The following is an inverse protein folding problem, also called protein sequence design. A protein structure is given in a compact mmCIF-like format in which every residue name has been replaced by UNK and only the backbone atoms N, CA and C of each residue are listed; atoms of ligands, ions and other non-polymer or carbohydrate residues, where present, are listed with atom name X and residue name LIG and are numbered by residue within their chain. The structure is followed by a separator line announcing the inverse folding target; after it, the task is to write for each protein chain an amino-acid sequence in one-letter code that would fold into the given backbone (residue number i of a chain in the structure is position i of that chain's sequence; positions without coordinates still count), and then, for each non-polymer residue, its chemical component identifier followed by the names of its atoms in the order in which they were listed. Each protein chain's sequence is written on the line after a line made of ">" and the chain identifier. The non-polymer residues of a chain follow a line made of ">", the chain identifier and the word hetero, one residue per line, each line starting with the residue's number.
data_IF_697998320701
#
_entry.id   IF_697998320701
#
_cell.length_a   1.000
_cell.length_b   1.000
_cell.length_c   1.000
_cell.angle_alpha   90.00
_cell.angle_beta   90.00
_cell.angle_gamma   90.00
#
_symmetry.space_group_name_H-M   'P 1'
#
loop_
_entity.id
_entity.type
_entity.pdbx_description
1 polymer ?
#
# COMPACT_ATOMS: atom_id res chain seq x y z
N UNK A 1 2.01 -0.81 -23.63
CA UNK A 1 2.91 -0.03 -22.62
C UNK A 1 3.47 -0.98 -21.97
N UNK A 2 4.78 -0.40 -21.81
CA UNK A 2 5.75 -2.02 -21.33
C UNK A 2 5.32 -1.79 -19.27
N UNK A 3 5.08 -2.97 -19.43
CA UNK A 3 4.58 -2.63 -17.69
C UNK A 3 5.69 -3.00 -17.13
N UNK A 4 5.33 -2.32 -15.73
CA UNK A 4 6.54 -1.90 -14.69
C UNK A 4 7.51 -3.19 -14.32
N UNK A 5 7.18 -4.56 -14.65
CA UNK A 5 8.04 -5.77 -14.73
C UNK A 5 9.12 -5.85 -15.54
N UNK A 6 8.56 -5.04 -16.54
CA UNK A 6 9.88 -5.38 -17.55
C UNK A 6 10.63 -4.43 -17.28
N UNK A 7 10.42 -2.56 -17.05
CA UNK A 7 11.01 -2.10 -16.79
C UNK A 7 12.13 -1.84 -15.44
N UNK A 8 11.63 -3.07 -14.51
CA UNK A 8 12.39 -3.37 -13.36
C UNK A 8 13.18 -4.92 -13.43
N UNK A 9 13.16 -5.74 -14.11
CA UNK A 9 13.09 -7.36 -14.53
C UNK A 9 13.15 -8.03 -13.19
N UNK A 10 11.62 -7.67 -12.85
CA UNK A 10 11.18 -8.25 -11.74
C UNK A 10 10.59 -10.09 -12.20
N UNK A 11 10.88 -10.59 -12.04
CA UNK A 11 10.11 -12.09 -12.03
C UNK A 11 8.76 -12.36 -11.10
N UNK A 12 7.90 -12.97 -11.95
CA UNK A 12 6.80 -13.29 -11.49
C UNK A 12 6.77 -13.33 -10.37
N UNK A 13 7.18 -14.48 -9.62
CA UNK A 13 7.86 -14.61 -8.49
C UNK A 13 7.79 -13.17 -7.35
N UNK A 14 8.79 -12.29 -7.75
CA UNK A 14 8.92 -11.40 -6.99
C UNK A 14 7.38 -10.36 -7.28
N UNK A 15 6.64 -10.10 -8.04
CA UNK A 15 5.64 -9.49 -8.13
C UNK A 15 4.62 -9.84 -7.27
N UNK A 16 4.24 -11.44 -7.28
CA UNK A 16 3.69 -11.87 -5.96
C UNK A 16 3.99 -11.78 -4.99
N UNK A 17 5.18 -11.75 -4.61
CA UNK A 17 5.74 -11.34 -3.12
C UNK A 17 5.27 -10.15 -2.97
N UNK A 18 5.28 -8.76 -3.55
CA UNK A 18 4.75 -7.67 -3.82
C UNK A 18 3.56 -7.69 -2.88
N UNK A 19 2.17 -8.18 -4.02
CA UNK A 19 1.24 -8.65 -3.66
C UNK A 19 0.98 -9.29 -1.88
N UNK A 20 1.58 -10.23 -1.99
CA UNK A 20 1.65 -11.10 -0.34
C UNK A 20 1.76 -9.86 0.55
N UNK A 21 2.63 -9.15 0.27
CA UNK A 21 3.91 -8.15 1.72
C UNK A 21 2.02 -6.82 1.62
N UNK A 22 1.20 -6.73 0.31
CA UNK A 22 0.10 -6.05 0.78
C UNK A 22 -0.91 -6.40 1.93
N UNK A 23 -1.18 -7.71 1.40
CA UNK A 23 -2.10 -8.34 2.07
C UNK A 23 -1.88 -8.40 3.97
N UNK A 24 -0.36 -8.59 4.15
CA UNK A 24 0.18 -8.41 5.58
C UNK A 24 0.03 -7.14 5.95
N UNK A 25 0.34 -6.16 5.28
CA UNK A 25 -0.06 -4.92 5.78
C UNK A 25 -1.47 -4.33 5.99
N UNK A 26 -2.44 -4.79 5.32
CA UNK A 26 -3.59 -4.91 5.04
C UNK A 26 -4.51 -5.48 6.96
N UNK A 27 -3.89 -6.44 7.10
CA UNK A 27 -4.21 -7.46 7.69
C UNK A 27 -4.03 -7.01 8.99
N UNK A 28 -2.99 -6.36 9.51
CA UNK A 28 -2.71 -5.95 10.53
C UNK A 28 -3.38 -4.39 11.40
N UNK A 29 -3.55 -3.95 10.19
CA UNK A 29 -3.92 -2.41 10.35
C UNK A 29 -5.50 -2.65 10.01
N UNK A 30 -6.80 -3.18 9.65
CA UNK A 30 -7.56 -3.58 9.74
C UNK A 30 -8.37 -3.96 11.06
N UNK A 31 -7.96 -4.50 11.84
CA UNK A 31 -8.29 -4.37 13.40
C UNK A 31 -8.00 -3.18 13.69
N UNK A 32 -6.92 -2.51 14.19
CA UNK A 32 -7.21 -0.98 14.83
C UNK A 32 -7.78 0.03 13.67
N UNK A 33 -7.90 0.01 12.91
CA UNK A 33 -8.41 1.00 11.72
C UNK A 33 -9.95 0.54 12.13
N UNK A 34 -10.83 -0.37 12.27
CA UNK A 34 -11.92 -0.41 12.69
C UNK A 34 -12.61 0.19 14.09
N UNK A 35 -11.51 -0.24 15.03
CA UNK A 35 -11.09 0.60 15.96
C UNK A 35 -11.50 2.04 15.83
N UNK A 36 -10.71 2.75 15.16
CA UNK A 36 -10.36 4.00 15.24
C UNK A 36 -11.55 4.97 14.58
N UNK A 37 -12.21 4.35 13.41
CA UNK A 37 -13.40 4.72 13.28
C UNK A 37 -14.75 4.56 14.43
N UNK A 38 -14.84 3.99 15.03
CA UNK A 38 -15.62 3.55 16.02
C UNK A 38 -15.43 4.83 16.68
N UNK A 39 -13.98 4.76 17.10
CA UNK A 39 -13.56 6.16 18.31
C UNK A 39 -13.29 7.70 17.59
N UNK A 40 -12.94 8.11 16.58
CA UNK A 40 -13.05 9.42 16.08
C UNK A 40 -13.72 9.63 15.15
N UNK A 41 -15.20 9.12 14.79
CA UNK A 41 -15.94 9.13 13.75
C UNK A 41 -15.83 8.92 12.09
N UNK A 42 -16.40 8.49 11.32
CA UNK A 42 -15.78 7.20 9.99
C UNK A 42 -15.69 8.74 9.44
N UNK A 43 -16.04 10.07 9.48
CA UNK A 43 -16.08 11.10 8.45
C UNK A 43 -14.57 11.34 8.62
N UNK A 44 -14.17 11.56 9.49
CA UNK A 44 -12.31 11.92 10.08
C UNK A 44 -11.12 11.15 9.35
N UNK A 45 -11.87 9.74 9.79
CA UNK A 45 -11.26 8.35 9.59
C UNK A 45 -10.97 7.88 8.19
N UNK A 46 -11.74 8.23 7.03
CA UNK A 46 -11.88 8.23 6.04
C UNK A 46 -11.28 9.45 5.12
N UNK A 47 -11.04 10.21 5.46
CA UNK A 47 -10.14 11.30 5.41
C UNK A 47 -8.84 11.33 5.64
N UNK A 48 -8.36 10.57 6.48
CA UNK A 48 -7.10 10.77 7.03
C UNK A 48 -6.28 8.70 5.85
N UNK A 49 -7.11 7.99 5.93
CA UNK A 49 -6.72 7.17 4.90
C UNK A 49 -7.03 7.25 3.42
N UNK A 50 -7.64 8.27 3.25
CA UNK A 50 -7.36 8.80 1.44
C UNK A 50 -6.77 9.55 1.35
N UNK A 51 -6.15 9.86 3.12
CA UNK A 51 -4.70 11.46 2.55
C UNK A 51 -3.46 10.22 2.51
N UNK A 52 -2.94 9.24 3.54
CA UNK A 52 -2.22 8.43 3.94
C UNK A 52 -1.83 7.55 2.41
N UNK A 53 -3.15 7.42 1.79
CA UNK A 53 -3.18 6.36 0.86
C UNK A 53 -2.98 7.09 -0.89
N UNK A 54 -2.83 8.73 -1.00
CA UNK A 54 -3.18 9.44 -2.04
C UNK A 54 -1.40 9.48 -1.86
N UNK A 55 -0.72 10.10 -0.37
CA UNK A 55 0.63 9.85 -0.99
C UNK A 55 1.07 8.95 -1.18
N UNK A 56 1.31 7.70 -0.84
CA UNK A 56 2.14 6.24 -1.06
C UNK A 56 1.84 6.35 -2.55
N UNK A 57 0.27 6.13 -3.17
CA UNK A 57 0.23 6.17 -4.05
C UNK A 57 0.73 7.47 -5.51
N UNK A 58 1.29 8.61 -5.05
CA UNK A 58 2.01 9.10 -5.28
C UNK A 58 3.96 9.10 -5.50
N UNK A 59 4.24 8.59 -4.21
CA UNK A 59 5.84 7.77 -4.37
C UNK A 59 5.68 6.46 -5.30
N UNK A 60 4.76 5.89 -5.54
CA UNK A 60 4.43 4.55 -6.38
C UNK A 60 4.74 5.05 -7.76
N UNK A 61 4.34 6.16 -8.06
CA UNK A 61 5.24 6.92 -9.58
C UNK A 61 6.74 7.15 -9.12
N UNK A 62 7.13 7.11 -8.48
CA UNK A 62 8.50 7.68 -8.31
C UNK A 62 9.41 6.26 -8.08
N UNK A 63 8.88 5.43 -8.16
CA UNK A 63 9.51 4.07 -7.82
C UNK A 63 10.42 3.96 -9.15
N UNK A 64 11.86 3.40 -8.76
CA UNK A 64 13.16 3.35 -9.46
C UNK A 64 13.53 1.82 -9.58
N UNK A 65 13.13 1.15 -8.30
CA UNK A 65 13.57 -0.23 -7.95
C UNK A 65 12.91 -1.10 -7.64
N UNK A 66 13.07 -2.47 -6.97
CA UNK A 66 12.21 -3.60 -7.10
C UNK A 66 11.64 -2.83 -5.69
N UNK A 67 12.60 -3.04 -5.05
CA UNK A 67 12.34 -3.08 -3.32
C UNK A 67 11.88 -1.24 -2.84
N UNK A 68 11.80 -0.27 -3.78
CA UNK A 68 11.12 0.86 -3.24
C UNK A 68 9.67 0.23 -4.12
N UNK A 69 9.60 -0.75 -4.79
CA UNK A 69 8.19 -1.31 -5.05
C UNK A 69 7.68 -2.19 -4.12
N UNK A 70 8.44 -2.91 -3.39
CA UNK A 70 7.61 -3.69 -2.22
C UNK A 70 7.23 -2.80 -0.82
N UNK A 71 8.79 -1.79 -0.89
CA UNK A 71 8.32 -0.87 0.50
C UNK A 71 7.32 -0.04 0.48
N UNK A 72 6.96 0.43 -0.58
CA UNK A 72 5.71 1.67 -1.42
C UNK A 72 4.10 0.42 -1.15
N UNK A 73 4.25 -0.93 -1.28
CA UNK A 73 3.20 -1.83 -1.58
C UNK A 73 2.85 -1.77 -0.07
N UNK A 74 3.71 -2.18 0.97
CA UNK A 74 3.54 -2.75 2.01
C UNK A 74 3.09 -1.56 2.60
N UNK A 75 3.53 -0.14 2.54
CA UNK A 75 2.83 0.99 3.28
C UNK A 75 1.62 1.27 2.32
N UNK A 76 1.34 1.56 1.32
CA UNK A 76 -0.30 1.21 0.79
C UNK A 76 -0.76 0.43 1.38
N UNK A 77 -0.63 -1.00 1.78
CA UNK A 77 -1.56 -2.09 2.31
C UNK A 77 -1.89 -1.83 4.15
N UNK A 78 -1.02 -1.19 4.73
CA UNK A 78 -0.66 -0.36 6.04
C UNK A 78 -1.95 0.76 6.39
N UNK A 79 -1.90 1.89 4.76
CA UNK A 79 -2.40 3.14 4.96
C UNK A 79 -4.14 3.08 4.46
N UNK A 80 -4.31 1.73 3.48
CA UNK A 80 -5.71 1.46 3.22
C UNK A 80 -6.59 0.92 4.16
N UNK A 81 -5.83 0.29 5.10
CA UNK A 81 -6.56 -0.24 6.20
C UNK A 81 -7.12 0.81 7.00
#
# INVERSE_FOLDING_TARGET
>A
AKALEDNLGLTASAFGFASGIFFIGYFLFEIPSNAGTIKFGPRIWFARILISWGIFATLLGFVRTPLELYICRFMLGVCEA
#
